data_IF_834383597334
#
_entry.id   IF_834383597334
#
_cell.length_a   1.000
_cell.length_b   1.000
_cell.length_c   1.000
_cell.angle_alpha   90.00
_cell.angle_beta   90.00
_cell.angle_gamma   90.00
#
_symmetry.space_group_name_H-M   'P 1'
#
loop_
_entity.id
_entity.type
_entity.pdbx_description
1 polymer ?
#
# COMPACT_ATOMS: atom_id res chain seq x y z
N UNK A 1 -5.64 -23.72 17.13
CA UNK A 1 -4.95 -22.54 16.82
C UNK A 1 -5.05 -21.34 16.19
N UNK A 2 -5.25 -20.34 16.00
CA UNK A 2 -6.01 -19.37 15.02
C UNK A 2 -4.86 -19.50 14.25
N UNK A 3 -5.40 -19.30 13.07
CA UNK A 3 -4.51 -19.16 11.77
C UNK A 3 -4.16 -17.54 11.28
N UNK A 4 -2.56 -17.62 11.89
CA UNK A 4 -1.80 -16.54 11.68
C UNK A 4 -1.07 -16.45 10.27
N UNK A 5 -2.08 -15.53 9.65
CA UNK A 5 -0.94 -15.39 8.41
C UNK A 5 -0.62 -14.24 8.02
N UNK A 6 0.87 -13.99 8.09
CA UNK A 6 1.15 -12.43 7.40
C UNK A 6 1.52 -12.63 6.03
N UNK A 7 1.16 -11.28 5.54
CA UNK A 7 0.89 -10.77 4.00
C UNK A 7 1.96 -9.48 3.78
N UNK A 8 2.96 -9.33 2.80
CA UNK A 8 3.94 -8.13 2.70
C UNK A 8 3.69 -7.91 1.48
N UNK A 9 2.76 -6.78 1.11
CA UNK A 9 2.40 -5.82 0.05
C UNK A 9 2.98 -4.38 0.23
N UNK A 10 3.30 -4.04 -0.93
CA UNK A 10 4.00 -2.77 -1.21
C UNK A 10 2.83 -1.86 -2.29
N UNK A 11 3.39 -0.52 -2.19
CA UNK A 11 2.52 0.21 -2.35
C UNK A 11 3.54 1.63 -2.96
N UNK A 12 2.97 2.22 -4.35
CA UNK A 12 3.58 3.50 -5.13
C UNK A 12 3.01 4.69 -4.53
N UNK A 13 4.05 5.60 -3.86
CA UNK A 13 3.28 6.45 -2.82
C UNK A 13 4.36 8.04 -3.58
N UNK A 14 3.41 8.70 -4.17
CA UNK A 14 3.41 10.20 -4.66
C UNK A 14 4.05 10.95 -3.22
N UNK A 15 4.94 11.70 -3.51
CA UNK A 15 5.32 13.14 -3.00
C UNK A 15 4.35 14.57 -3.14
N UNK A 16 3.38 14.36 -3.18
CA UNK A 16 2.15 15.61 -3.53
C UNK A 16 2.31 16.87 -2.71
N UNK A 17 2.81 17.99 -3.41
CA UNK A 17 3.13 19.21 -2.79
C UNK A 17 2.42 19.90 -2.00
N UNK A 18 0.62 19.91 -2.17
CA UNK A 18 -0.11 20.23 -0.83
C UNK A 18 -0.24 18.77 0.70
N UNK A 19 -0.80 17.85 -0.14
CA UNK A 19 -1.11 16.62 0.73
C UNK A 19 -0.29 15.89 1.01
N UNK A 20 1.21 16.23 1.11
CA UNK A 20 2.56 15.48 1.34
C UNK A 20 2.04 14.01 0.63
N UNK A 21 2.75 13.23 1.66
CA UNK A 21 3.12 11.66 0.52
C UNK A 21 1.87 10.73 0.33
N UNK A 22 1.28 10.59 -0.59
CA UNK A 22 0.07 9.84 -1.02
C UNK A 22 0.17 8.95 -2.03
N UNK A 23 -0.56 7.96 -1.42
CA UNK A 23 -0.52 6.79 -2.13
C UNK A 23 -1.26 6.69 -3.29
N UNK A 24 -0.82 5.98 -4.69
CA UNK A 24 -1.51 6.07 -6.13
C UNK A 24 -1.32 4.70 -6.14
N UNK A 25 -2.39 4.26 -6.90
CA UNK A 25 -2.68 2.77 -7.49
C UNK A 25 -2.91 1.80 -6.15
N UNK A 26 -3.02 0.73 -6.49
CA UNK A 26 -3.31 -0.50 -5.83
C UNK A 26 -1.91 -1.42 -5.05
N UNK A 27 -2.50 -2.17 -3.84
CA UNK A 27 -1.45 -2.50 -3.48
C UNK A 27 -0.94 -3.86 -4.65
N UNK A 28 0.07 -4.23 -3.88
CA UNK A 28 1.13 -5.21 -5.17
C UNK A 28 1.68 -6.20 -3.67
N UNK A 29 1.39 -7.74 -4.19
CA UNK A 29 2.28 -8.64 -3.82
C UNK A 29 3.54 -8.58 -3.97
N UNK A 30 4.52 -7.86 -4.83
CA UNK A 30 5.37 -7.87 -5.27
C UNK A 30 6.19 -6.19 -5.52
N UNK A 31 7.55 -6.53 -4.66
CA UNK A 31 8.12 -5.05 -4.69
C UNK A 31 8.50 -4.88 -6.05
N UNK A 32 8.63 -5.40 -7.27
CA UNK A 32 9.34 -5.58 -8.40
C UNK A 32 8.42 -4.89 -9.22
N UNK A 33 6.90 -5.47 -9.02
CA UNK A 33 5.48 -4.90 -9.49
C UNK A 33 5.14 -3.42 -9.22
N UNK A 34 5.78 -3.29 -8.10
CA UNK A 34 5.42 -2.31 -7.51
C UNK A 34 6.61 -0.83 -8.33
N UNK A 35 7.77 -1.26 -8.65
CA UNK A 35 8.68 -0.68 -8.98
C UNK A 35 8.84 -0.38 -10.21
N UNK A 36 8.19 -1.61 -10.89
CA UNK A 36 7.83 -1.37 -12.53
C UNK A 36 6.64 -0.21 -13.20
N UNK A 37 5.96 0.09 -11.71
CA UNK A 37 4.98 1.00 -12.38
C UNK A 37 5.64 2.94 -11.90
N UNK A 38 6.82 3.00 -11.26
CA UNK A 38 7.73 4.25 -10.87
C UNK A 38 7.74 4.92 -12.11
N UNK A 39 8.10 4.44 -13.44
CA UNK A 39 8.34 5.47 -14.26
C UNK A 39 7.35 5.90 -15.33
N UNK A 40 6.11 5.09 -15.02
CA UNK A 40 4.88 5.57 -15.56
C UNK A 40 4.36 6.40 -14.55
N UNK A 41 4.04 6.23 -13.26
CA UNK A 41 3.49 7.33 -12.08
C UNK A 41 4.20 8.99 -12.48
N UNK A 42 5.41 8.65 -12.36
CA UNK A 42 6.80 9.69 -12.31
C UNK A 42 6.09 10.72 -13.98
N UNK A 43 5.69 10.01 -14.87
CA UNK A 43 5.38 10.77 -16.14
C UNK A 43 3.43 11.05 -16.26
N UNK A 44 3.11 10.59 -15.52
CA UNK A 44 1.68 10.57 -15.27
C UNK A 44 1.09 12.12 -14.36
N UNK A 45 2.19 11.71 -13.18
CA UNK A 45 2.41 12.87 -12.26
C UNK A 45 3.35 14.32 -12.74
N UNK A 46 3.86 14.75 -13.63
CA UNK A 46 4.55 15.45 -14.46
C UNK A 46 5.85 15.47 -13.15
N UNK A 47 6.13 14.29 -13.35
CA UNK A 47 7.96 14.59 -12.79
C UNK A 47 7.61 14.48 -11.01
N UNK A 48 6.80 14.57 -10.41
CA UNK A 48 6.13 14.22 -9.08
C UNK A 48 7.16 13.04 -8.52
N UNK A 49 8.06 13.16 -7.42
CA UNK A 49 8.87 11.88 -6.58
C UNK A 49 7.78 10.74 -6.63
N UNK A 50 7.86 9.51 -7.07
CA UNK A 50 7.46 8.70 -6.27
C UNK A 50 8.09 7.84 -6.02
N UNK A 51 7.77 6.99 -4.66
CA UNK A 51 8.82 5.78 -4.09
C UNK A 51 7.76 4.74 -3.54
N UNK A 52 8.46 3.75 -3.12
CA UNK A 52 7.65 2.47 -3.03
C UNK A 52 7.88 2.00 -1.49
N UNK A 53 6.85 2.30 -0.39
CA UNK A 53 6.83 1.67 0.66
C UNK A 53 6.28 0.37 0.77
N UNK A 54 7.02 -0.35 1.55
CA UNK A 54 6.47 -2.07 1.97
C UNK A 54 5.80 -2.07 2.96
N UNK A 55 4.52 -2.61 3.58
CA UNK A 55 4.02 -2.61 4.67
C UNK A 55 3.54 -4.20 4.97
N UNK A 56 3.77 -4.61 6.02
CA UNK A 56 3.50 -6.26 5.92
C UNK A 56 1.97 -6.26 7.41
N UNK A 57 1.08 -7.05 7.00
CA UNK A 57 -0.38 -6.64 7.38
C UNK A 57 -0.26 -8.69 8.12
N UNK A 58 -0.92 -8.43 9.33
CA UNK A 58 -0.67 -9.94 9.79
C UNK A 58 -2.41 -10.10 9.55
N UNK A 59 -3.25 -10.75 9.05
CA UNK A 59 -4.12 -11.41 9.49
C UNK A 59 -4.28 -12.37 10.78
N UNK A 60 -5.44 -12.48 11.20
CA UNK A 60 -5.68 -13.25 12.07
C UNK A 60 -7.38 -13.72 11.76
N UNK A 61 -7.56 -15.49 11.38
CA UNK A 61 -8.50 -15.96 11.39
C UNK A 61 -9.57 -15.00 10.05
N UNK A 62 -8.93 -14.95 9.06
CA UNK A 62 -9.27 -13.53 8.08
C UNK A 62 -9.49 -12.88 8.23
N UNK A 63 -9.36 -12.31 9.60
CA UNK A 63 -9.56 -10.70 9.63
C UNK A 63 -8.20 -9.97 9.55
N UNK A 64 -8.16 -8.89 9.26
CA UNK A 64 -6.76 -7.84 9.38
C UNK A 64 -7.06 -7.23 10.46
N UNK A 65 -5.65 -7.56 10.76
CA UNK A 65 -5.64 -6.89 12.08
C UNK A 65 -5.78 -5.52 12.45
N UNK A 66 -6.56 -5.07 13.36
CA UNK A 66 -7.07 -3.35 13.26
C UNK A 66 -5.85 -2.55 13.41
N UNK A 67 -4.43 -3.09 13.67
CA UNK A 67 -4.00 -1.39 13.89
C UNK A 67 -2.74 -1.96 12.21
N UNK A 68 -3.21 -2.78 11.66
CA UNK A 68 -2.80 -2.94 10.51
C UNK A 68 -3.89 -2.65 9.34
N UNK A 69 -4.88 -2.63 9.77
CA UNK A 69 -6.10 -1.48 9.51
C UNK A 69 -6.31 -0.27 9.65
N UNK A 70 -5.64 0.24 10.41
CA UNK A 70 -5.44 2.00 10.79
C UNK A 70 -4.04 2.53 10.34
N UNK A 71 -3.05 1.38 10.00
CA UNK A 71 -2.16 2.26 8.77
C UNK A 71 -2.43 1.75 7.47
N UNK A 72 -3.68 0.86 7.37
CA UNK A 72 -3.91 0.45 5.39
C UNK A 72 -4.84 2.02 5.58
N UNK A 73 -5.69 2.75 6.61
CA UNK A 73 -6.64 3.68 6.45
C UNK A 73 -6.05 4.63 6.60
N UNK A 74 -5.28 5.54 7.70
CA UNK A 74 -4.61 6.44 8.03
C UNK A 74 -3.84 6.82 6.76
N UNK A 75 -2.39 5.58 6.50
CA UNK A 75 -1.20 5.61 5.54
C UNK A 75 -1.44 5.89 4.34
N UNK A 76 -2.39 5.08 4.12
CA UNK A 76 -2.29 4.68 2.77
C UNK A 76 -3.87 4.51 1.67
N UNK A 77 -4.83 5.29 3.04
CA UNK A 77 -6.63 5.64 2.16
C UNK A 77 -7.09 4.28 1.30
N UNK A 78 -6.80 3.15 2.10
CA UNK A 78 -7.33 2.25 1.47
C UNK A 78 -8.80 1.77 2.68
N UNK A 79 -9.38 1.26 2.04
CA UNK A 79 -10.28 0.03 2.54
C UNK A 79 -9.59 -1.12 3.27
N UNK A 80 -9.90 -1.75 3.74
CA UNK A 80 -9.35 -3.36 4.56
C UNK A 80 -10.00 -3.93 3.33
N UNK A 81 -9.13 -4.86 2.29
CA UNK A 81 -10.20 -6.40 1.18
C UNK A 81 -11.13 -6.46 2.61
N UNK A 82 -12.71 -6.42 1.71
CA UNK A 82 -13.39 -7.30 2.16
C UNK A 82 -13.51 -8.49 1.60
N UNK A 83 -13.33 -9.84 2.21
CA UNK A 83 -13.23 -11.10 2.14
C UNK A 83 -14.75 -11.14 1.17
N UNK A 84 -14.50 -11.70 0.30
CA UNK A 84 -15.84 -12.60 -0.76
C UNK A 84 -15.64 -13.63 -0.29
#
# INVERSE_FOLDING_TARGET
MPAITKKTFYFTMVHHPTKGLTRVGKAYSSRAVAQSWVPFLRHALHGLRVTVSQCTFTWRDGVLDERSRRVLDEKFNMDPPKEK
#
